data_IF_455799056379
#
_entry.id   IF_455799056379
#
_cell.length_a   1.000
_cell.length_b   1.000
_cell.length_c   1.000
_cell.angle_alpha   90.00
_cell.angle_beta   90.00
_cell.angle_gamma   90.00
#
_symmetry.space_group_name_H-M   'P 1'
#
loop_
_entity.id
_entity.type
_entity.pdbx_description
1 polymer ?
#
# COMPACT_ATOMS: atom_id res chain seq x y z
N UNK A 1 23.55 -1.88 -15.64
CA UNK A 1 22.02 -1.33 -15.75
C UNK A 1 21.76 -1.67 -14.63
N UNK A 2 20.62 -1.49 -13.59
CA UNK A 2 19.40 -2.19 -12.91
C UNK A 2 17.88 -1.47 -13.26
N UNK A 3 17.36 -2.72 -13.51
CA UNK A 3 15.69 -2.00 -14.29
C UNK A 3 15.02 -2.72 -12.44
N UNK A 4 13.96 -1.87 -12.21
CA UNK A 4 12.96 -2.14 -11.12
C UNK A 4 11.64 -1.97 -11.71
N UNK A 5 10.95 -3.19 -11.38
CA UNK A 5 9.81 -3.41 -11.65
C UNK A 5 8.55 -3.85 -10.73
N UNK A 6 8.42 -2.63 -9.98
CA UNK A 6 7.53 -3.11 -8.16
C UNK A 6 5.95 -3.58 -8.57
N UNK A 7 5.90 -4.25 -7.80
CA UNK A 7 4.18 -5.04 -7.65
C UNK A 7 3.68 -5.72 -9.37
N UNK A 8 4.44 -6.45 -9.51
CA UNK A 8 4.62 -7.69 -10.75
C UNK A 8 3.07 -8.46 -10.49
N UNK A 9 2.70 -8.62 -9.70
CA UNK A 9 1.51 -9.08 -9.56
C UNK A 9 0.27 -8.61 -10.30
N UNK A 10 0.37 -6.95 -10.70
CA UNK A 10 -0.01 -6.24 -11.32
C UNK A 10 -0.17 -6.40 -13.06
N UNK A 11 0.39 -7.36 -13.56
CA UNK A 11 0.81 -7.72 -14.73
C UNK A 11 0.34 -8.69 -14.89
N UNK A 12 -0.23 -9.51 -14.16
CA UNK A 12 -1.02 -11.00 -14.38
C UNK A 12 -2.71 -9.95 -14.65
N UNK A 13 -2.64 -9.05 -14.40
CA UNK A 13 -3.92 -8.56 -14.23
C UNK A 13 -4.60 -7.68 -15.82
N UNK A 14 -3.34 -7.68 -16.38
CA UNK A 14 -3.15 -6.86 -17.70
C UNK A 14 -3.01 -7.71 -19.12
N UNK A 15 -3.83 -8.86 -18.35
CA UNK A 15 -3.72 -10.37 -19.45
C UNK A 15 -2.33 -10.46 -20.61
N UNK A 16 -2.72 -11.25 -21.51
CA UNK A 16 -1.36 -12.49 -22.04
C UNK A 16 -0.30 -11.18 -22.34
N UNK A 17 -0.65 -10.74 -23.19
CA UNK A 17 0.42 -9.23 -23.68
C UNK A 17 1.32 -8.75 -22.55
N UNK A 18 0.94 -8.56 -21.55
CA UNK A 18 1.62 -7.65 -20.52
C UNK A 18 2.82 -9.05 -19.71
N UNK A 19 2.15 -10.04 -19.67
CA UNK A 19 2.63 -11.08 -19.22
C UNK A 19 3.92 -11.97 -20.08
N UNK A 20 3.88 -11.20 -21.20
CA UNK A 20 4.85 -12.28 -22.54
C UNK A 20 5.97 -10.80 -22.59
N UNK A 21 5.99 -9.32 -22.45
CA UNK A 21 6.54 -8.25 -22.53
C UNK A 21 7.46 -8.32 -21.13
N UNK A 22 6.74 -8.96 -19.77
CA UNK A 22 7.84 -9.47 -18.78
C UNK A 22 8.83 -10.38 -19.03
N UNK A 23 8.19 -11.64 -19.91
CA UNK A 23 9.04 -12.63 -20.01
C UNK A 23 10.13 -12.22 -21.49
N UNK A 24 9.93 -11.10 -22.04
CA UNK A 24 11.01 -10.64 -22.79
C UNK A 24 11.84 -9.94 -22.40
N UNK A 25 11.67 -9.43 -21.27
CA UNK A 25 12.65 -7.95 -20.32
C UNK A 25 13.45 -8.73 -19.64
N UNK A 26 12.94 -10.19 -19.55
CA UNK A 26 13.71 -11.03 -18.53
C UNK A 26 14.38 -11.70 -19.15
N UNK A 27 14.37 -12.18 -20.73
CA UNK A 27 15.15 -12.58 -21.99
C UNK A 27 16.27 -11.82 -22.37
N UNK A 28 16.06 -10.11 -22.81
CA UNK A 28 17.27 -9.60 -23.13
C UNK A 28 17.78 -9.58 -21.81
N UNK A 29 17.36 -9.35 -20.28
CA UNK A 29 18.56 -9.41 -19.48
C UNK A 29 19.28 -10.84 -19.25
N UNK A 30 18.71 -11.60 -19.23
CA UNK A 30 19.60 -13.28 -19.46
C UNK A 30 20.95 -12.91 -20.69
N UNK A 31 20.33 -11.77 -21.09
CA UNK A 31 21.95 -12.05 -22.54
C UNK A 31 22.66 -10.90 -22.60
N UNK A 32 23.03 -10.16 -21.33
CA UNK A 32 23.52 -8.91 -20.66
C UNK A 32 24.87 -9.17 -19.69
N UNK A 33 25.40 -9.46 -18.96
CA UNK A 33 26.01 -10.04 -17.60
C UNK A 33 26.06 -8.69 -16.76
N UNK A 34 25.45 -7.59 -17.61
CA UNK A 34 25.47 -6.37 -16.73
C UNK A 34 24.57 -5.71 -16.04
N UNK A 35 23.65 -6.11 -17.12
CA UNK A 35 21.93 -6.29 -16.78
C UNK A 35 21.67 -6.88 -15.78
N UNK A 36 20.66 -6.20 -14.34
CA UNK A 36 20.12 -6.78 -13.41
C UNK A 36 18.24 -6.97 -13.32
N UNK A 37 17.93 -6.98 -13.15
CA UNK A 37 15.96 -6.89 -13.17
C UNK A 37 16.11 -7.29 -11.62
N UNK A 38 15.23 -6.42 -10.90
CA UNK A 38 14.71 -6.64 -9.65
C UNK A 38 13.25 -6.23 -9.65
N UNK A 39 12.60 -7.59 -9.43
CA UNK A 39 11.37 -7.27 -9.09
C UNK A 39 10.74 -7.40 -7.82
N UNK A 40 9.42 -6.61 -7.65
CA UNK A 40 8.79 -7.35 -6.30
C UNK A 40 7.10 -7.48 -6.64
N UNK A 41 6.69 -8.61 -5.74
CA UNK A 41 5.55 -9.36 -5.85
C UNK A 41 4.87 -9.58 -4.38
N UNK A 42 3.77 -9.59 -4.23
CA UNK A 42 3.49 -10.07 -2.86
C UNK A 42 3.37 -11.31 -2.71
N UNK A 43 3.41 -11.72 -1.76
CA UNK A 43 4.15 -13.40 -0.81
C UNK A 43 2.45 -14.17 -1.73
N UNK A 44 1.14 -13.87 -1.59
CA UNK A 44 -0.18 -14.54 -2.11
C UNK A 44 -0.01 -14.41 -3.67
N UNK A 45 0.41 -14.21 -4.43
CA UNK A 45 0.98 -14.06 -6.26
C UNK A 45 1.57 -14.11 -6.59
N UNK A 46 2.96 -14.78 -5.81
CA UNK A 46 4.24 -15.23 -6.60
C UNK A 46 3.77 -16.50 -7.57
N UNK A 47 3.08 -17.07 -6.98
CA UNK A 47 2.55 -18.70 -7.44
C UNK A 47 2.45 -18.21 -9.11
N UNK A 48 2.09 -17.47 -9.19
CA UNK A 48 1.60 -16.74 -10.79
C UNK A 48 2.97 -17.07 -11.63
N UNK A 49 3.95 -16.37 -10.77
CA UNK A 49 5.40 -15.87 -11.31
C UNK A 49 6.52 -17.34 -11.32
N UNK A 50 6.11 -18.30 -10.63
CA UNK A 50 6.72 -19.39 -10.43
C UNK A 50 7.11 -20.12 -11.67
N UNK A 51 6.33 -20.08 -12.92
CA UNK A 51 6.55 -20.68 -14.21
C UNK A 51 7.46 -19.82 -14.73
N UNK A 52 7.95 -18.30 -14.80
CA UNK A 52 9.28 -17.73 -15.34
C UNK A 52 10.81 -17.63 -14.37
N UNK A 53 10.48 -18.19 -12.99
CA UNK A 53 11.77 -18.63 -12.13
C UNK A 53 12.11 -20.00 -12.73
N UNK A 54 11.66 -21.00 -12.69
CA UNK A 54 12.24 -22.41 -14.01
C UNK A 54 12.91 -22.15 -15.10
N UNK A 55 12.44 -20.71 -15.76
CA UNK A 55 12.70 -20.66 -17.14
C UNK A 55 14.24 -19.91 -17.03
N UNK A 56 14.38 -18.56 -15.98
CA UNK A 56 15.30 -18.10 -15.72
C UNK A 56 15.83 -18.18 -14.53
N UNK A 57 17.43 -17.24 -14.27
CA UNK A 57 17.97 -17.79 -13.01
C UNK A 57 17.64 -16.58 -12.09
N UNK A 58 16.54 -16.93 -11.84
CA UNK A 58 15.96 -15.82 -10.75
C UNK A 58 16.09 -16.10 -8.95
N UNK A 59 17.04 -15.34 -8.52
CA UNK A 59 16.80 -15.75 -6.77
C UNK A 59 15.65 -14.60 -6.50
N UNK A 60 14.84 -15.43 -5.66
CA UNK A 60 13.55 -15.05 -4.64
C UNK A 60 14.27 -14.71 -3.34
N UNK A 61 13.62 -13.97 -2.76
CA UNK A 61 14.28 -13.30 -1.64
C UNK A 61 12.57 -12.50 -0.75
N UNK A 62 12.50 -13.11 0.40
CA UNK A 62 11.01 -12.57 1.04
C UNK A 62 11.70 -11.66 1.79
N UNK A 63 11.34 -10.80 2.05
CA UNK A 63 10.84 -9.11 2.81
C UNK A 63 10.20 -10.19 4.46
N UNK A 64 11.07 -10.20 5.78
CA UNK A 64 10.47 -10.37 6.54
C UNK A 64 9.70 -9.83 7.59
N UNK A 65 8.76 -9.91 8.29
CA UNK A 65 8.23 -9.20 9.12
C UNK A 65 9.21 -8.43 9.69
N UNK A 66 8.87 -6.89 10.61
CA UNK A 66 10.11 -6.78 11.84
C UNK A 66 10.14 -7.34 12.64
N UNK A 67 11.39 -7.52 12.94
CA UNK A 67 11.98 -8.03 14.43
C UNK A 67 11.33 -7.16 15.35
N UNK A 68 11.05 -8.01 16.58
CA UNK A 68 10.54 -7.16 17.95
C UNK A 68 11.48 -6.17 18.22
N UNK A 69 12.80 -6.01 18.27
CA UNK A 69 13.77 -5.68 18.61
C UNK A 69 13.36 -3.63 17.75
N UNK A 70 13.41 -4.77 16.76
CA UNK A 70 13.01 -3.26 15.63
C UNK A 70 11.90 -2.33 15.88
N UNK A 71 11.18 -2.82 16.61
CA UNK A 71 9.66 -2.36 16.84
C UNK A 71 10.16 -1.70 18.04
N UNK A 72 10.73 -2.28 19.02
CA UNK A 72 11.16 -1.94 20.49
C UNK A 72 11.95 -0.81 20.52
N UNK A 73 12.51 -0.46 19.04
CA UNK A 73 13.41 0.76 18.91
C UNK A 73 12.22 1.80 18.72
N UNK A 74 11.47 1.60 17.30
CA UNK A 74 10.78 2.79 17.35
C UNK A 74 9.50 3.21 18.49
N UNK A 75 9.16 2.13 19.28
CA UNK A 75 8.78 2.45 20.47
C UNK A 75 9.10 3.02 21.37
N UNK A 76 10.30 3.62 21.63
CA UNK A 76 11.18 4.67 22.50
C UNK A 76 10.99 5.88 21.85
N UNK A 77 10.52 5.95 20.80
CA UNK A 77 9.96 7.69 20.16
C UNK A 77 8.48 7.90 20.25
N UNK A 78 7.79 6.30 20.39
CA UNK A 78 6.30 6.50 19.62
C UNK A 78 5.78 5.93 21.19
N UNK A 79 4.88 6.67 22.44
CA UNK A 79 4.59 5.37 23.47
C UNK A 79 3.69 4.98 23.28
N UNK A 80 2.86 5.04 22.41
CA UNK A 80 1.74 4.52 21.75
C UNK A 80 1.93 2.91 21.22
N UNK A 81 3.23 2.60 20.53
CA UNK A 81 3.96 1.46 20.64
C UNK A 81 3.68 0.79 21.09
N UNK A 82 4.33 1.09 22.44
CA UNK A 82 4.28 0.36 24.03
C UNK A 82 3.48 -0.08 24.51
N UNK A 83 2.07 0.68 24.27
CA UNK A 83 0.74 0.76 24.86
C UNK A 83 0.22 -1.05 24.04
N UNK A 84 0.45 -0.58 22.43
CA UNK A 84 -0.03 -1.42 21.45
C UNK A 84 0.60 -2.98 21.65
N UNK A 85 2.08 -2.95 21.81
CA UNK A 85 2.35 -4.28 21.98
C UNK A 85 2.18 -4.97 23.60
N UNK A 86 1.56 -4.52 24.22
CA UNK A 86 1.20 -5.14 25.46
C UNK A 86 0.46 -5.81 24.95
N UNK A 87 -0.62 -5.67 24.39
CA UNK A 87 -1.68 -6.70 23.60
C UNK A 87 -1.37 -7.33 22.55
N UNK A 88 -0.97 -8.79 22.64
CA UNK A 88 -0.21 -10.18 21.52
C UNK A 88 -1.13 -9.34 20.38
N UNK A 89 -2.32 -9.43 20.18
CA UNK A 89 -3.07 -9.33 19.03
C UNK A 89 -2.46 -8.18 18.07
N UNK A 90 -2.08 -7.18 18.63
CA UNK A 90 -1.60 -5.83 17.82
C UNK A 90 -0.30 -5.91 17.82
N UNK A 91 0.70 -6.88 18.42
CA UNK A 91 2.09 -7.21 18.72
C UNK A 91 2.05 -7.65 17.15
N UNK A 92 1.70 -8.46 16.93
CA UNK A 92 1.95 -9.54 15.30
C UNK A 92 1.08 -8.63 13.97
N UNK A 93 0.62 -7.41 14.17
CA UNK A 93 -0.01 -6.19 13.90
C UNK A 93 1.14 -5.14 13.25
N UNK A 94 1.87 -4.97 14.48
CA UNK A 94 2.82 -4.22 14.58
C UNK A 94 4.00 -4.81 13.74
N UNK A 95 4.75 -5.89 13.61
CA UNK A 95 5.32 -6.39 12.91
C UNK A 95 5.46 -6.14 11.40
N UNK A 96 4.73 -5.60 10.45
CA UNK A 96 4.13 -5.73 9.55
C UNK A 96 4.36 -4.04 9.35
N UNK A 97 5.68 -3.70 8.41
CA UNK A 97 6.04 -2.38 8.44
C UNK A 97 5.03 -1.50 7.82
N UNK A 98 3.66 -1.79 7.40
CA UNK A 98 2.47 -0.76 6.89
C UNK A 98 2.02 -0.16 8.15
N UNK A 99 1.26 -1.15 9.02
CA UNK A 99 1.17 -0.61 9.99
C UNK A 99 1.48 0.28 10.97
N UNK A 100 2.78 -0.33 11.38
CA UNK A 100 3.63 0.41 12.04
C UNK A 100 4.17 1.76 11.33
N UNK A 101 4.43 1.98 10.19
CA UNK A 101 4.01 3.12 9.26
C UNK A 101 2.80 3.82 9.44
N UNK A 102 1.56 3.36 9.06
CA UNK A 102 0.32 4.32 9.55
C UNK A 102 0.21 4.99 10.78
N UNK A 103 0.93 4.05 12.00
CA UNK A 103 0.16 4.35 13.67
C UNK A 103 1.80 5.45 13.55
N UNK A 104 3.01 5.58 13.16
CA UNK A 104 3.78 5.98 13.42
C UNK A 104 3.77 7.70 12.48
N UNK A 105 2.92 7.85 11.61
CA UNK A 105 2.77 8.86 10.56
C UNK A 105 1.21 9.50 11.24
N UNK A 106 0.48 8.93 11.77
CA UNK A 106 -1.09 8.78 11.99
C UNK A 106 -1.40 9.73 12.90
N UNK A 107 -0.30 9.55 13.88
CA UNK A 107 -0.29 10.70 15.13
C UNK A 107 -1.50 10.17 15.83
N UNK A 108 -1.01 9.05 15.92
CA UNK A 108 -2.60 8.25 17.18
C UNK A 108 -1.74 8.39 18.81
N UNK A 109 -2.52 9.33 19.10
CA UNK A 109 -2.29 9.24 20.79
C UNK A 109 -3.32 8.53 21.80
N UNK A 110 -2.96 7.91 22.43
CA UNK A 110 -3.48 7.10 23.58
C UNK A 110 -4.93 6.97 23.38
N UNK A 111 -5.29 5.95 22.69
CA UNK A 111 -6.67 5.50 22.55
C UNK A 111 -7.11 4.03 23.10
N UNK A 112 -7.67 3.57 23.28
CA UNK A 112 -8.53 2.46 23.87
C UNK A 112 -8.70 1.54 22.81
N UNK A 113 -7.51 0.88 22.11
CA UNK A 113 -7.43 0.08 20.90
C UNK A 113 -7.83 -1.36 21.78
N UNK A 114 -9.54 -1.94 21.60
CA UNK A 114 -9.75 -2.89 22.17
C UNK A 114 -9.73 -3.79 21.54
N UNK A 115 -9.95 -3.66 19.90
CA UNK A 115 -9.70 -4.76 19.42
C UNK A 115 -9.35 -4.56 17.54
N UNK A 116 -9.17 -5.82 17.01
CA UNK A 116 -8.59 -5.19 15.66
C UNK A 116 -9.69 -4.71 14.65
N UNK A 117 -10.90 -4.74 14.88
CA UNK A 117 -11.94 -4.11 14.05
C UNK A 117 -11.80 -2.82 14.25
N UNK A 118 -11.35 -1.69 15.83
CA UNK A 118 -11.90 -0.99 16.43
C UNK A 118 -10.35 -0.21 15.76
N UNK A 119 -9.11 -0.99 15.91
CA UNK A 119 -7.99 -0.64 15.40
C UNK A 119 -7.97 -0.13 13.57
N UNK A 120 -8.60 -1.17 12.69
CA UNK A 120 -8.66 -1.21 11.23
C UNK A 120 -9.68 0.19 11.36
N UNK A 121 -10.68 0.35 11.86
CA UNK A 121 -11.41 1.29 11.89
C UNK A 121 -10.55 3.06 11.95
N UNK A 122 -9.90 3.02 12.89
CA UNK A 122 -9.55 4.13 13.55
C UNK A 122 -8.62 4.51 12.56
N UNK A 123 -7.46 3.14 11.48
CA UNK A 123 -7.09 3.75 10.23
C UNK A 123 -7.69 4.32 9.32
N UNK A 124 -9.28 3.46 9.28
CA UNK A 124 -9.49 4.40 8.04
C UNK A 124 -10.17 5.42 8.46
N UNK A 125 -10.76 5.89 9.59
CA UNK A 125 -11.63 7.06 10.13
C UNK A 125 -10.29 8.65 9.92
N UNK A 126 -8.90 7.91 10.33
CA UNK A 126 -8.09 9.07 10.97
C UNK A 126 -7.27 9.16 9.46
N UNK A 127 -6.56 8.08 8.89
CA UNK A 127 -5.64 8.03 7.59
C UNK A 127 -6.11 8.10 6.57
N UNK A 128 -7.47 7.64 6.51
CA UNK A 128 -7.90 7.30 4.99
C UNK A 128 -9.09 8.55 4.85
N UNK A 129 -9.87 9.21 6.04
CA UNK A 129 -11.19 9.23 5.74
C UNK A 129 -10.74 10.99 6.19
N UNK A 130 -9.32 10.90 6.75
CA UNK A 130 -8.68 12.47 7.29
C UNK A 130 -9.51 13.43 8.66
N UNK A 131 -9.98 12.38 9.97
CA UNK A 131 -10.99 13.20 10.58
C UNK A 131 -10.51 14.11 11.26
N UNK A 132 -9.20 13.98 11.94
CA UNK A 132 -8.32 14.94 12.30
C UNK A 132 -7.57 16.60 11.26
N UNK A 133 -7.91 16.31 9.92
CA UNK A 133 -7.42 16.71 9.10
C UNK A 133 -8.29 17.59 8.01
N UNK A 134 -9.40 17.47 7.94
CA UNK A 134 -10.58 18.01 7.49
C UNK A 134 -10.80 19.35 7.74
N UNK A 135 -10.31 19.89 8.55
CA UNK A 135 -10.60 21.27 9.22
C UNK A 135 -9.30 21.98 8.12
N UNK A 136 -8.45 21.65 8.43
CA UNK A 136 -7.06 22.26 7.49
C UNK A 136 -7.11 22.50 5.76
N UNK A 137 -8.20 21.46 5.46
CA UNK A 137 -8.68 21.52 3.97
C UNK A 137 -9.87 22.45 3.99
N UNK A 138 -11.06 22.70 4.69
CA UNK A 138 -12.07 22.81 4.79
C UNK A 138 -12.86 22.34 4.19
N UNK A 139 -12.89 20.48 4.33
CA UNK A 139 -13.72 20.09 4.11
C UNK A 139 -14.46 18.75 5.07
N UNK A 140 -15.44 18.55 4.85
CA UNK A 140 -16.87 17.60 5.96
C UNK A 140 -16.34 16.46 5.64
N UNK A 141 -15.45 15.54 6.83
CA UNK A 141 -15.15 14.26 6.99
C UNK A 141 -16.21 13.17 5.91
N UNK A 142 -17.58 13.44 6.55
CA UNK A 142 -18.85 12.56 5.80
C UNK A 142 -18.77 12.88 4.29
N UNK A 143 -18.21 13.83 3.11
CA UNK A 143 -17.54 14.22 2.07
C UNK A 143 -16.25 13.45 1.75
N UNK A 144 -15.35 13.45 2.53
CA UNK A 144 -14.05 12.78 2.06
C UNK A 144 -14.25 11.34 2.38
N UNK A 145 -15.05 10.36 3.12
CA UNK A 145 -15.30 9.14 3.21
C UNK A 145 -16.46 8.58 2.10
N UNK A 146 -17.41 9.57 1.61
CA UNK A 146 -18.09 9.12 0.48
C UNK A 146 -17.29 8.86 -0.58
N UNK A 147 -16.14 9.95 -0.86
CA UNK A 147 -15.21 10.27 -2.46
C UNK A 147 -14.32 8.88 -1.87
N UNK A 148 -13.97 8.87 -0.71
CA UNK A 148 -13.15 7.57 -0.74
C UNK A 148 -13.57 5.92 -1.24
N UNK A 149 -14.85 5.97 -0.46
CA UNK A 149 -15.68 5.21 -0.83
C UNK A 149 -16.12 4.58 -2.40
N UNK A 150 -16.25 5.88 -2.68
CA UNK A 150 -16.92 5.79 -4.27
C UNK A 150 -15.94 5.35 -5.31
N UNK A 151 -14.78 5.97 -4.86
CA UNK A 151 -13.21 5.20 -5.51
C UNK A 151 -12.72 3.80 -5.71
N UNK A 152 -13.00 3.55 -4.71
CA UNK A 152 -13.45 1.82 -4.02
C UNK A 152 -14.16 1.44 -4.67
N UNK A 153 -15.31 1.85 -4.65
CA UNK A 153 -16.17 0.94 -5.40
C UNK A 153 -16.26 1.00 -6.75
N UNK A 154 -16.15 1.92 -7.71
CA UNK A 154 -15.47 2.44 -9.06
C UNK A 154 -14.41 1.74 -9.51
N UNK A 155 -13.38 1.57 -9.06
CA UNK A 155 -12.25 0.66 -9.16
C UNK A 155 -12.40 -0.76 -8.85
N UNK A 156 -13.49 -1.50 -7.94
CA UNK A 156 -13.71 -2.71 -7.78
C UNK A 156 -14.54 -3.37 -8.93
N UNK A 157 -15.88 -2.34 -9.10
CA UNK A 157 -16.90 -2.70 -9.81
C UNK A 157 -16.37 -2.70 -11.25
N UNK A 158 -15.29 -1.94 -11.73
CA UNK A 158 -14.86 -1.34 -13.16
C UNK A 158 -14.03 -2.46 -13.57
N UNK A 159 -12.86 -2.97 -12.42
CA UNK A 159 -11.89 -4.10 -12.51
C UNK A 159 -11.09 -2.88 -12.93
N UNK A 160 -10.97 -1.90 -12.47
CA UNK A 160 -9.58 -1.04 -13.00
C UNK A 160 -8.52 -0.40 -12.02
N UNK A 161 -7.40 0.01 -12.04
CA UNK A 161 -6.35 0.34 -11.28
C UNK A 161 -6.66 1.92 -10.96
N UNK A 162 -7.03 2.71 -11.64
CA UNK A 162 -7.56 3.94 -11.71
C UNK A 162 -8.94 4.75 -12.07
N UNK A 163 -9.72 5.64 -11.28
CA UNK A 163 -10.93 6.16 -11.95
C UNK A 163 -10.57 7.62 -12.36
N UNK A 164 -11.17 8.52 -13.10
CA UNK A 164 -11.12 9.88 -13.46
C UNK A 164 -11.26 10.36 -12.23
N UNK A 165 -10.35 10.95 -12.20
CA UNK A 165 -9.91 12.59 -11.59
C UNK A 165 -11.62 13.43 -11.38
N UNK A 166 -12.58 13.49 -12.42
CA UNK A 166 -13.28 14.52 -12.26
C UNK A 166 -14.44 13.75 -11.48
N UNK A 167 -14.45 12.88 -11.15
CA UNK A 167 -15.53 12.41 -10.14
C UNK A 167 -15.77 13.20 -8.14
N UNK A 168 -14.34 13.47 -8.77
CA UNK A 168 -13.80 13.98 -7.32
C UNK A 168 -13.65 15.50 -7.05
N UNK A 169 -14.12 16.29 -6.32
CA UNK A 169 -14.33 17.48 -5.56
C UNK A 169 -12.74 18.33 -5.80
N UNK A 170 -12.89 19.18 -6.48
CA UNK A 170 -10.96 19.50 -6.09
C UNK A 170 -10.77 19.62 -4.60
N UNK A 171 -11.44 20.21 -3.91
CA UNK A 171 -11.10 20.45 -2.70
C UNK A 171 -10.88 19.45 -2.00
N UNK A 172 -11.09 17.75 -1.81
CA UNK A 172 -11.47 17.12 -1.38
C UNK A 172 -9.80 16.01 -2.13
N UNK A 173 -10.11 16.31 -3.50
CA UNK A 173 -8.89 15.68 -4.44
C UNK A 173 -7.77 16.44 -3.79
N UNK A 174 -7.12 17.40 -3.49
CA UNK A 174 -6.23 17.99 -3.09
C UNK A 174 -6.16 17.65 -1.66
N UNK A 175 -6.98 17.51 -0.89
CA UNK A 175 -6.72 16.91 0.54
C UNK A 175 -6.09 15.64 0.34
N UNK A 176 -7.16 14.61 -0.16
CA UNK A 176 -6.27 13.54 -0.41
C UNK A 176 -5.30 12.86 -1.27
N UNK A 177 -4.48 14.02 -2.15
CA UNK A 177 -3.14 14.02 -2.63
C UNK A 177 -2.49 14.38 -1.61
N UNK A 178 -2.62 15.93 -0.66
CA UNK A 178 -1.29 16.41 -0.15
C UNK A 178 -1.08 15.37 1.29
N UNK A 179 -2.49 14.24 1.42
CA UNK A 179 -2.09 13.76 2.46
C UNK A 179 -1.40 12.25 2.20
N UNK A 180 -1.41 12.44 0.90
CA UNK A 180 -0.44 11.15 0.47
C UNK A 180 -1.18 9.87 0.35
N UNK A 181 -2.72 9.80 0.57
CA UNK A 181 -3.86 8.87 0.45
C UNK A 181 -4.13 8.27 -1.20
N UNK A 182 -4.10 9.33 -1.83
CA UNK A 182 -4.44 9.06 -3.24
C UNK A 182 -3.08 9.73 -4.24
N UNK A 183 -2.99 9.20 -5.33
CA UNK A 183 -1.90 9.52 -6.35
C UNK A 183 -2.71 9.54 -8.19
N UNK A 184 -2.34 10.54 -8.42
CA UNK A 184 -2.98 11.25 -9.41
C UNK A 184 -1.98 11.04 -10.72
N UNK A 185 -2.55 10.28 -11.86
CA UNK A 185 -1.35 10.54 -13.14
C UNK A 185 -2.80 10.03 -14.19
N UNK A 186 -2.28 11.08 -15.19
CA UNK A 186 -3.07 11.50 -16.42
C UNK A 186 -4.18 11.65 -16.11
N UNK A 187 -4.75 12.25 -15.36
CA UNK A 187 -6.35 12.61 -14.78
C UNK A 187 -7.07 11.39 -14.65
N UNK A 188 -6.37 10.16 -14.04
CA UNK A 188 -6.75 8.93 -13.30
C UNK A 188 -6.09 8.92 -11.63
N UNK A 189 -7.07 8.78 -10.44
CA UNK A 189 -6.67 8.65 -9.48
C UNK A 189 -6.62 7.12 -8.92
N UNK A 190 -6.05 6.79 -7.98
CA UNK A 190 -6.01 5.59 -7.69
C UNK A 190 -5.75 5.71 -5.84
N UNK A 191 -5.88 4.75 -4.91
CA UNK A 191 -5.56 5.05 -3.77
C UNK A 191 -3.96 4.30 -3.49
N UNK A 192 -3.35 5.40 -3.05
CA UNK A 192 -1.39 5.11 -3.12
C UNK A 192 -1.52 3.63 -2.19
N UNK A 193 -2.32 2.99 -1.39
CA UNK A 193 -2.53 2.17 0.04
C UNK A 193 -3.46 1.13 -0.86
N UNK A 194 -3.56 -0.49 -1.32
CA UNK A 194 -4.37 -1.06 -1.25
C UNK A 194 -5.25 -1.36 0.24
N UNK A 195 -5.56 -0.83 0.10
CA UNK A 195 -6.53 -1.15 1.85
C UNK A 195 -7.51 -2.05 1.58
#
# INVERSE_FOLDING_TARGET
LYIFIDAIEFIADCGDNAFTLLQEIYRLADKYSNVYIITSCRTTDSSAFMKINTKYRIKTYEIPDLAKEEIDKVAKSYPIILSLQQNKKYSDLLCVPFYLNLIVSGGFVEENINDENNFRNLIWERIICLKDKCKKYGVLQSDVRNTVERIVFERASRFVVGVDSDIVDSDILEALKSEGIIVESKNKIRLKYDI
#
